data_IF_205049412853
#
_entry.id   IF_205049412853
#
_cell.length_a   1.000
_cell.length_b   1.000
_cell.length_c   1.000
_cell.angle_alpha   90.00
_cell.angle_beta   90.00
_cell.angle_gamma   90.00
#
_symmetry.space_group_name_H-M   'P 1'
#
loop_
_entity.id
_entity.type
_entity.pdbx_description
1 polymer ?
#
# COMPACT_ATOMS: atom_id res chain seq x y z
N UNK A 1 -5.87 5.37 13.00
CA UNK A 1 -6.49 4.46 11.86
C UNK A 1 -6.07 5.47 10.68
N UNK A 2 -5.73 4.42 9.16
CA UNK A 2 -5.91 5.69 7.93
C UNK A 2 -6.87 6.11 7.06
N UNK A 3 -6.66 7.07 6.77
CA UNK A 3 -7.94 7.82 5.80
C UNK A 3 -8.16 6.49 4.33
N UNK A 4 -9.11 7.21 4.18
CA UNK A 4 -9.36 6.87 2.87
C UNK A 4 -8.60 7.95 1.53
N UNK A 5 -7.67 7.31 0.80
CA UNK A 5 -6.35 7.57 -0.09
C UNK A 5 -6.45 7.24 -1.72
N UNK A 6 -6.50 8.17 -2.59
CA UNK A 6 -6.17 7.19 -3.69
C UNK A 6 -4.93 6.42 -3.84
N UNK A 7 -5.24 5.83 -4.96
CA UNK A 7 -4.14 4.55 -5.37
C UNK A 7 -2.93 5.22 -5.74
N UNK A 8 -2.54 6.42 -6.15
CA UNK A 8 -1.30 7.06 -6.20
C UNK A 8 -0.87 7.01 -5.23
N UNK A 9 -1.80 7.74 -4.18
CA UNK A 9 -0.88 8.29 -2.82
C UNK A 9 -0.93 7.28 -1.96
N UNK A 10 -1.44 5.61 -2.02
CA UNK A 10 -1.15 4.21 -1.77
C UNK A 10 0.36 3.87 -1.92
N UNK A 11 0.69 4.12 -3.52
CA UNK A 11 1.61 3.67 -4.00
C UNK A 11 2.81 4.32 -3.66
N UNK A 12 3.00 6.22 -3.53
CA UNK A 12 4.31 7.24 -3.52
C UNK A 12 4.60 6.30 -1.53
N UNK A 13 3.55 6.22 -0.91
CA UNK A 13 4.11 5.79 0.55
C UNK A 13 4.72 5.00 1.07
N UNK A 14 4.44 4.19 0.07
CA UNK A 14 4.82 2.60 0.32
C UNK A 14 6.36 2.42 -0.68
N UNK A 15 6.52 3.29 -1.64
CA UNK A 15 8.04 3.95 -1.95
C UNK A 15 8.76 4.74 -0.76
N UNK A 16 8.31 5.74 -0.52
CA UNK A 16 8.56 6.35 0.88
C UNK A 16 8.96 5.68 1.90
N UNK A 17 8.12 4.61 2.54
CA UNK A 17 8.62 3.62 3.56
C UNK A 17 9.64 2.50 2.93
N UNK A 18 10.36 2.60 1.63
CA UNK A 18 11.23 1.90 0.81
C UNK A 18 10.61 0.53 0.33
N UNK A 19 9.52 0.63 -0.29
CA UNK A 19 9.36 -0.34 -1.20
C UNK A 19 9.12 -0.09 -2.82
N UNK A 20 9.51 -1.07 -3.31
CA UNK A 20 9.89 -1.14 -4.78
C UNK A 20 8.45 -1.44 -5.36
N UNK A 21 8.86 -0.81 -6.31
CA UNK A 21 7.48 -1.49 -7.84
C UNK A 21 6.02 0.04 -8.16
N UNK A 22 4.59 -0.41 -8.11
CA UNK A 22 4.35 -1.27 -8.18
C UNK A 22 4.62 -2.40 -9.49
N UNK A 23 4.89 -3.92 -9.14
CA UNK A 23 4.37 -4.76 -10.36
C UNK A 23 3.25 -5.65 -10.90
N UNK A 24 3.08 -6.23 -11.81
CA UNK A 24 2.16 -6.87 -12.35
C UNK A 24 2.35 -8.63 -11.63
N UNK A 25 1.35 -8.82 -11.26
CA UNK A 25 1.49 -10.01 -10.49
C UNK A 25 0.14 -10.83 -11.37
N UNK A 26 -0.64 -10.84 -12.15
CA UNK A 26 -1.69 -11.05 -12.86
C UNK A 26 -3.10 -9.79 -12.61
N UNK A 27 -3.82 -10.93 -11.81
CA UNK A 27 -5.09 -9.62 -11.56
C UNK A 27 -4.59 -8.61 -10.37
N UNK A 28 -3.43 -8.69 -9.52
CA UNK A 28 -3.59 -7.38 -8.73
C UNK A 28 -2.17 -7.42 -8.94
N UNK A 29 -1.84 -6.16 -8.73
CA UNK A 29 -0.29 -5.41 -8.90
C UNK A 29 0.31 -6.03 -6.95
N UNK A 30 1.51 -5.64 -7.29
CA UNK A 30 2.33 -5.72 -5.95
C UNK A 30 3.64 -4.94 -5.36
N UNK A 31 3.92 -4.57 -4.57
CA UNK A 31 4.83 -4.00 -4.07
C UNK A 31 5.91 -4.81 -3.07
N UNK A 32 7.43 -4.30 -3.00
CA UNK A 32 8.56 -5.90 -2.32
C UNK A 32 9.23 -4.69 -1.58
N UNK A 33 9.72 -4.93 -0.43
CA UNK A 33 10.79 -4.56 0.36
C UNK A 33 11.67 -5.63 0.77
N UNK A 34 12.54 -5.70 0.42
CA UNK A 34 13.73 -7.20 0.62
C UNK A 34 12.78 -8.42 0.31
N UNK A 35 12.82 -9.21 1.05
CA UNK A 35 12.03 -10.78 0.55
C UNK A 35 10.29 -10.55 0.96
N UNK A 36 9.72 -9.26 1.74
CA UNK A 36 8.13 -9.14 2.02
C UNK A 36 7.69 -8.68 0.17
N UNK A 37 6.42 -9.42 0.16
CA UNK A 37 5.39 -9.02 -1.11
C UNK A 37 4.79 -9.01 -0.70
N UNK A 38 3.82 -7.39 -0.80
CA UNK A 38 2.83 -6.79 -0.77
C UNK A 38 1.73 -6.67 -1.85
N UNK A 39 0.52 -7.70 -1.40
CA UNK A 39 -0.39 -7.53 -2.63
C UNK A 39 -1.31 -5.87 -2.73
N UNK A 40 -1.31 -5.27 -3.78
CA UNK A 40 -2.37 -4.20 -3.82
C UNK A 40 -3.57 -3.70 -4.59
N UNK A 41 -4.40 -3.16 -4.26
CA UNK A 41 -5.54 -3.02 -5.17
C UNK A 41 -4.66 -2.34 -6.81
N UNK A 42 -5.40 -2.74 -8.15
CA UNK A 42 -4.90 -2.26 -9.22
C UNK A 42 -5.96 -0.50 -8.75
N UNK A 43 -5.20 0.18 -10.31
CA UNK A 43 -5.69 1.91 -10.02
C UNK A 43 -6.95 1.85 -10.57
N UNK A 44 -7.93 2.57 -10.06
CA UNK A 44 -8.88 3.03 -9.93
C UNK A 44 -9.15 4.82 -9.50
N UNK A 45 -10.54 5.00 -10.12
CA UNK A 45 -10.50 6.53 -9.84
C UNK A 45 -11.72 6.79 -8.51
N UNK A 46 -11.82 5.79 -7.56
CA UNK A 46 -12.54 6.20 -6.53
C UNK A 46 -10.98 6.02 -5.38
N UNK A 47 -11.64 6.29 -3.98
CA UNK A 47 -10.21 6.20 -2.95
C UNK A 47 -10.56 4.57 -2.53
N UNK A 48 -9.08 4.20 -2.11
CA UNK A 48 -9.26 2.96 -1.66
C UNK A 48 -9.64 3.03 -0.21
N UNK A 49 -10.54 2.80 1.06
CA UNK A 49 -11.31 2.76 2.05
C UNK A 49 -9.85 2.16 2.68
N UNK A 50 -10.16 2.75 4.40
CA UNK A 50 -9.40 2.76 5.11
C UNK A 50 -9.46 1.36 5.49
N UNK A 51 -10.47 0.57 5.68
CA UNK A 51 -10.11 -0.37 6.22
C UNK A 51 -9.38 -1.63 5.09
N UNK A 52 -9.22 -1.54 3.71
CA UNK A 52 -8.17 -2.27 2.55
C UNK A 52 -7.18 -1.72 3.29
N UNK A 53 -7.01 -0.39 3.64
CA UNK A 53 -5.70 0.31 3.71
C UNK A 53 -5.33 -0.42 4.55
N UNK A 54 -6.17 -0.45 6.17
CA UNK A 54 -5.54 -1.05 7.30
C UNK A 54 -5.07 -2.02 7.54
N UNK A 55 -5.61 -3.22 6.27
CA UNK A 55 -5.55 -4.62 5.73
C UNK A 55 -4.02 -4.62 5.62
N UNK A 56 -3.92 -3.82 4.06
CA UNK A 56 -2.91 -3.79 3.56
C UNK A 56 -1.44 -4.07 4.37
N UNK A 57 -1.52 -2.53 5.40
CA UNK A 57 -0.31 -2.34 6.08
C UNK A 57 -0.11 -3.28 7.41
N UNK A 58 -1.29 -3.74 7.74
CA UNK A 58 -1.25 -5.22 8.54
C UNK A 58 -0.07 -6.08 7.93
N UNK A 59 -0.30 -6.69 6.68
CA UNK A 59 0.20 -7.56 5.94
C UNK A 59 1.42 -7.14 5.55
N UNK A 60 1.88 -6.20 5.46
CA UNK A 60 3.15 -5.38 5.19
C UNK A 60 4.18 -5.53 6.63
N UNK A 61 3.50 -5.79 7.50
CA UNK A 61 4.27 -5.66 9.02
C UNK A 61 4.24 -3.64 9.21
N UNK A 62 3.49 -2.94 8.69
CA UNK A 62 3.84 -1.50 8.62
C UNK A 62 3.04 -1.13 10.33
N UNK A 63 3.20 -0.16 11.22
CA UNK A 63 2.17 0.36 12.04
C UNK A 63 1.46 1.18 11.77
N UNK A 64 0.78 1.89 11.69
CA UNK A 64 -0.70 3.08 11.59
C UNK A 64 0.74 4.58 12.06
N UNK A 65 1.45 4.45 12.89
CA UNK A 65 2.22 5.27 13.65
C UNK A 65 3.46 5.45 12.81
N UNK A 66 3.50 4.72 11.78
CA UNK A 66 4.84 4.55 10.69
C UNK A 66 3.91 5.40 9.26
N UNK A 67 2.74 5.07 9.11
CA UNK A 67 1.87 4.89 8.03
C UNK A 67 1.76 6.80 8.18
N UNK A 68 1.63 6.96 9.35
CA UNK A 68 0.83 8.75 9.79
C UNK A 68 2.69 9.50 9.82
N UNK A 69 3.33 9.24 10.07
CA UNK A 69 4.78 9.76 10.36
C UNK A 69 5.09 10.05 9.09
N UNK A 70 4.72 10.37 7.98
CA UNK A 70 4.81 10.47 6.49
C UNK A 70 4.19 11.53 5.81
#
# INVERSE_FOLDING_TARGET
MPKNISWTKLVRRFKELGFDGPYSGGRHLFMVKGELKVHIPNPHRADISKHLIAEILRQAGISTKEWEGR
#
